data_IF_318588203390
#
_entry.id   IF_318588203390
#
_cell.length_a   1.000
_cell.length_b   1.000
_cell.length_c   1.000
_cell.angle_alpha   90.00
_cell.angle_beta   90.00
_cell.angle_gamma   90.00
#
_symmetry.space_group_name_H-M   'P 1'
#
loop_
_entity.id
_entity.type
_entity.pdbx_description
1 polymer ?
#
# COMPACT_ATOMS: atom_id res chain seq x y z
N UNK A 1 -14.27 9.88 15.48
CA UNK A 1 -13.24 9.62 14.30
C UNK A 1 -11.76 9.26 15.23
N UNK A 2 -11.63 7.99 15.45
CA UNK A 2 -11.02 7.52 16.09
C UNK A 2 -9.00 7.72 15.44
N UNK A 3 -8.40 9.10 15.25
CA UNK A 3 -7.36 9.00 15.03
C UNK A 3 -6.43 7.95 15.17
N UNK A 4 -6.10 6.66 14.23
CA UNK A 4 -5.06 5.44 14.37
C UNK A 4 -4.18 6.38 14.63
N UNK A 5 -3.38 5.96 16.13
CA UNK A 5 -2.43 5.71 16.89
C UNK A 5 -1.71 7.38 16.55
N UNK A 6 -1.74 7.79 17.81
CA UNK A 6 -0.56 8.69 18.54
C UNK A 6 0.60 8.14 17.78
N UNK A 7 1.82 9.23 17.06
CA UNK A 7 3.12 9.60 16.74
C UNK A 7 4.08 8.85 17.99
N UNK A 8 4.38 7.85 17.73
CA UNK A 8 5.11 7.05 19.10
C UNK A 8 4.81 5.54 18.95
N UNK A 9 3.35 4.85 18.64
CA UNK A 9 3.45 3.90 18.77
C UNK A 9 4.44 3.03 17.83
N UNK A 10 4.78 1.63 18.82
CA UNK A 10 5.40 0.72 18.33
C UNK A 10 4.56 -0.23 17.10
N UNK A 11 5.96 -0.86 16.17
CA UNK A 11 5.00 -1.67 15.14
C UNK A 11 3.94 -2.77 16.18
N UNK A 12 4.46 -3.12 17.71
CA UNK A 12 3.26 -3.89 17.85
C UNK A 12 1.99 -3.13 18.10
N UNK A 13 2.32 -2.17 18.51
CA UNK A 13 0.71 -1.57 18.52
C UNK A 13 -0.44 -1.41 17.82
N UNK A 14 0.37 -1.22 16.46
CA UNK A 14 -0.23 -1.00 15.28
C UNK A 14 -0.90 -2.80 14.79
N UNK A 15 -0.36 -3.61 15.46
CA UNK A 15 -0.68 -5.17 14.69
C UNK A 15 -2.11 -4.97 15.68
N UNK A 16 -2.13 -4.47 17.14
CA UNK A 16 -3.48 -4.64 17.69
C UNK A 16 -4.80 -3.95 17.19
N UNK A 17 -3.99 -2.72 16.36
CA UNK A 17 -5.07 -1.94 15.74
C UNK A 17 -5.65 -3.05 14.76
N UNK A 18 -4.92 -3.36 14.04
CA UNK A 18 -5.20 -4.37 12.80
C UNK A 18 -6.19 -5.80 12.70
N UNK A 19 -5.69 -6.20 14.22
CA UNK A 19 -6.63 -7.27 14.68
C UNK A 19 -7.70 -6.97 15.18
N UNK A 20 -8.31 -5.94 15.99
CA UNK A 20 -9.08 -5.34 15.97
C UNK A 20 -10.10 -5.15 14.74
N UNK A 21 -9.59 -4.47 13.45
CA UNK A 21 -9.85 -4.22 12.77
C UNK A 21 -10.85 -5.67 11.61
N UNK A 22 -9.80 -6.91 11.83
CA UNK A 22 -10.05 -8.39 11.10
C UNK A 22 -11.11 -8.79 12.09
N UNK A 23 -10.84 -8.39 13.24
CA UNK A 23 -11.94 -9.25 14.24
C UNK A 23 -13.17 -8.51 14.07
N UNK A 24 -13.23 -7.21 13.17
CA UNK A 24 -14.70 -6.36 13.30
C UNK A 24 -15.17 -5.45 14.34
N UNK A 25 -14.21 -5.27 14.92
CA UNK A 25 -14.16 -4.19 16.64
C UNK A 25 -13.84 -2.87 15.77
N UNK A 26 -13.61 -2.60 14.98
CA UNK A 26 -13.02 -1.21 14.28
C UNK A 26 -13.32 -1.31 12.85
N UNK A 27 -13.54 0.10 12.71
CA UNK A 27 -14.41 0.48 11.20
C UNK A 27 -13.29 1.69 10.20
N UNK A 28 -12.42 0.95 9.00
CA UNK A 28 -11.80 2.26 8.80
C UNK A 28 -12.80 3.07 7.70
N UNK A 29 -12.46 4.10 7.14
CA UNK A 29 -13.69 4.83 6.07
C UNK A 29 -12.99 3.88 4.36
N UNK A 30 -11.81 3.41 4.33
CA UNK A 30 -10.94 2.41 3.57
C UNK A 30 -10.27 1.38 4.17
N UNK A 31 -9.71 0.31 3.75
CA UNK A 31 -8.33 -0.04 3.44
C UNK A 31 -8.02 -0.77 2.55
N UNK A 32 -6.80 -0.87 2.50
CA UNK A 32 -5.72 -1.20 1.55
C UNK A 32 -6.05 -2.50 0.66
N UNK A 33 -5.93 -3.10 2.28
CA UNK A 33 -5.96 -4.82 2.35
C UNK A 33 -7.65 -5.05 0.83
N UNK A 34 -8.45 -3.96 1.29
CA UNK A 34 -9.95 -4.29 0.30
C UNK A 34 -9.98 -4.10 -1.17
N UNK A 35 -8.99 -2.78 -1.45
CA UNK A 35 -8.95 -2.35 -2.52
C UNK A 35 -7.78 -3.11 -3.26
N UNK A 36 -7.04 -3.79 -3.02
CA UNK A 36 -5.74 -4.85 -3.01
C UNK A 36 -6.54 -6.32 -3.86
N UNK A 37 -7.01 -6.61 -2.54
CA UNK A 37 -8.07 -7.95 -2.96
C UNK A 37 -8.84 -7.76 -4.30
N UNK A 38 -9.72 -6.46 -4.38
CA UNK A 38 -10.75 -6.22 -5.67
C UNK A 38 -9.84 -6.83 -6.85
N UNK A 39 -8.71 -6.21 -6.97
CA UNK A 39 -7.71 -6.32 -7.96
C UNK A 39 -6.46 -7.26 -8.12
N UNK A 40 -6.40 -8.32 -6.87
CA UNK A 40 -5.46 -8.72 -6.79
C UNK A 40 -5.27 -10.38 -8.02
N UNK A 41 -6.14 -10.94 -7.73
CA UNK A 41 -6.44 -11.48 -9.19
C UNK A 41 -6.16 -11.46 -10.77
N UNK A 42 -6.76 -10.73 -11.00
CA UNK A 42 -7.04 -10.02 -12.46
C UNK A 42 -5.27 -9.76 -12.70
N UNK A 43 -4.35 -8.99 -11.71
CA UNK A 43 -2.82 -9.38 -11.72
C UNK A 43 -2.30 -10.16 -12.12
N UNK A 44 -2.54 -11.18 -11.22
CA UNK A 44 -2.00 -12.81 -10.94
C UNK A 44 -2.41 -13.68 -12.12
N UNK A 45 -3.81 -13.10 -12.96
CA UNK A 45 -4.01 -14.06 -14.07
C UNK A 45 -3.51 -13.38 -14.86
N UNK A 46 -3.09 -12.02 -15.71
CA UNK A 46 -2.44 -11.41 -16.68
C UNK A 46 -1.13 -11.72 -15.86
N UNK A 47 0.01 -11.97 -15.28
CA UNK A 47 1.15 -11.90 -14.96
C UNK A 47 1.52 -13.90 -15.72
N UNK A 48 0.28 -14.32 -15.24
CA UNK A 48 0.45 -15.73 -15.06
C UNK A 48 0.53 -15.98 -17.02
N UNK A 49 -0.45 -15.38 -17.53
CA UNK A 49 -0.62 -15.55 -19.18
C UNK A 49 0.53 -14.56 -19.48
N UNK A 50 0.59 -13.19 -19.69
CA UNK A 50 1.09 -12.11 -20.37
C UNK A 50 2.96 -11.48 -19.17
N UNK A 51 3.55 -12.92 -18.83
CA UNK A 51 4.82 -12.09 -18.05
C UNK A 51 5.47 -10.92 -18.31
N UNK A 52 5.22 -10.43 -19.20
CA UNK A 52 6.23 -9.47 -20.09
C UNK A 52 4.46 -8.55 -19.66
N UNK A 53 3.82 -8.12 -19.46
CA UNK A 53 2.46 -7.35 -19.27
C UNK A 53 2.97 -6.11 -18.48
N UNK A 54 2.68 -5.15 -19.22
CA UNK A 54 2.97 -3.84 -18.51
C UNK A 54 1.75 -2.74 -17.92
N UNK A 55 0.76 -4.04 -17.92
CA UNK A 55 -0.74 -3.15 -17.43
C UNK A 55 -1.18 -4.01 -15.88
N UNK A 56 -0.10 -4.58 -15.24
CA UNK A 56 -0.43 -5.18 -13.85
C UNK A 56 -0.20 -4.29 -12.80
N UNK A 57 -1.53 -3.66 -12.97
CA UNK A 57 -1.83 -2.54 -12.07
C UNK A 57 -3.00 -2.83 -10.82
N UNK A 58 -2.61 -1.86 -9.63
CA UNK A 58 -3.71 -2.23 -8.51
C UNK A 58 -3.62 -0.81 -8.08
N UNK A 59 -4.69 0.06 -8.42
CA UNK A 59 -5.16 0.85 -7.85
C UNK A 59 -5.42 1.50 -6.49
N UNK A 60 -5.45 2.16 -5.33
CA UNK A 60 -5.52 2.32 -4.05
C UNK A 60 -6.43 3.74 -4.56
N UNK A 61 -5.97 4.92 -5.10
CA UNK A 61 -6.85 5.82 -5.24
C UNK A 61 -8.05 5.93 -6.06
N UNK A 62 -9.28 6.04 -5.58
CA UNK A 62 -10.34 6.28 -6.27
C UNK A 62 -10.52 7.38 -6.40
N UNK A 63 -11.05 7.45 -7.98
CA UNK A 63 -11.50 8.89 -8.34
C UNK A 63 -12.67 9.48 -7.93
N UNK A 64 -13.87 8.63 -7.71
CA UNK A 64 -14.81 8.74 -7.40
C UNK A 64 -15.24 9.09 -6.02
N UNK A 65 -14.70 7.80 -5.05
CA UNK A 65 -14.55 8.12 -3.95
C UNK A 65 -14.00 9.78 -2.90
N UNK A 66 -12.39 9.17 -3.27
CA UNK A 66 -11.05 10.30 -2.98
C UNK A 66 -11.53 11.70 -3.13
N UNK A 67 -11.26 11.61 -4.54
CA UNK A 67 -11.52 13.32 -4.96
C UNK A 67 -12.46 13.91 -4.22
N UNK A 68 -13.92 12.74 -4.53
CA UNK A 68 -15.18 14.10 -3.85
C UNK A 68 -14.80 14.35 -2.32
N UNK A 69 -13.77 13.47 -1.70
CA UNK A 69 -13.69 14.32 -0.33
C UNK A 69 -12.27 15.26 0.03
N UNK A 70 -11.75 15.41 -1.40
CA UNK A 70 -10.41 15.86 -0.88
C UNK A 70 -10.64 17.43 -0.11
N UNK A 71 -9.07 17.30 0.34
CA UNK A 71 -9.48 18.93 1.47
C UNK A 71 -10.71 18.83 2.84
N UNK A 72 -11.50 17.93 2.62
CA UNK A 72 -11.93 17.61 3.37
C UNK A 72 -11.55 16.81 5.07
N UNK A 73 -12.52 16.48 5.78
CA UNK A 73 -12.42 16.00 7.23
C UNK A 73 -12.14 14.30 7.03
N UNK A 74 -12.25 14.01 5.82
CA UNK A 74 -12.32 12.35 5.70
C UNK A 74 -10.81 12.12 5.67
N UNK A 75 -10.23 11.45 5.47
CA UNK A 75 -8.99 10.58 5.12
C UNK A 75 -9.10 10.20 3.38
N UNK A 76 -8.17 10.19 3.30
CA UNK A 76 -8.06 9.66 1.69
C UNK A 76 -7.00 8.97 1.27
N UNK A 77 -6.54 8.18 0.59
CA UNK A 77 -4.97 7.45 0.40
C UNK A 77 -4.01 7.67 0.40
N UNK A 78 -2.88 7.64 0.88
CA UNK A 78 -1.51 8.24 0.89
C UNK A 78 -0.70 7.74 -0.49
N UNK A 79 -1.07 5.85 -0.59
CA UNK A 79 -1.21 5.53 -1.52
C UNK A 79 -1.48 5.63 -2.76
N UNK A 80 -1.06 5.53 -3.97
CA UNK A 80 -1.80 5.66 -5.08
C UNK A 80 -2.00 4.47 -5.72
N UNK A 81 -0.77 3.73 -6.25
CA UNK A 81 -0.95 2.39 -6.87
C UNK A 81 0.52 2.25 -6.82
N UNK A 82 0.22 0.22 -7.11
CA UNK A 82 1.37 -0.61 -6.88
C UNK A 82 1.18 -1.11 -8.73
N UNK A 83 2.50 -0.87 -9.40
CA UNK A 83 2.53 -1.59 -10.55
C UNK A 83 4.01 -2.93 -10.76
N UNK A 84 3.37 -3.88 -10.99
CA UNK A 84 3.99 -5.28 -11.32
C UNK A 84 4.87 -5.55 -12.14
N UNK A 85 6.17 -5.51 -12.55
CA UNK A 85 6.95 -5.60 -13.98
C UNK A 85 7.80 -6.51 -13.60
N UNK A 86 7.62 -7.93 -14.68
CA UNK A 86 8.71 -8.81 -14.39
C UNK A 86 9.56 -8.43 -15.50
N UNK A 87 10.58 -8.48 -15.79
CA UNK A 87 12.30 -8.11 -16.31
C UNK A 87 13.08 -9.28 -15.88
N UNK A 88 13.90 -9.42 -16.98
CA UNK A 88 14.95 -10.80 -17.03
C UNK A 88 14.77 -11.28 -15.60
N UNK A 89 13.61 -12.20 -15.54
CA UNK A 89 13.73 -13.36 -14.57
C UNK A 89 13.01 -12.67 -13.06
N UNK A 90 13.12 -11.52 -13.30
CA UNK A 90 12.52 -11.18 -11.76
C UNK A 90 11.18 -10.19 -11.71
N UNK A 91 10.28 -10.30 -10.53
CA UNK A 91 9.39 -9.85 -10.40
C UNK A 91 9.70 -8.40 -9.89
N UNK A 92 9.60 -7.12 -10.03
CA UNK A 92 9.85 -5.50 -9.77
C UNK A 92 8.13 -5.46 -9.58
N UNK A 93 8.54 -4.32 -8.59
CA UNK A 93 7.11 -3.57 -7.53
C UNK A 93 7.43 -2.15 -8.17
N UNK A 94 6.26 -1.26 -8.46
CA UNK A 94 6.86 0.18 -8.51
C UNK A 94 5.27 0.78 -7.83
N UNK A 95 5.98 1.03 -6.59
CA UNK A 95 5.03 1.73 -5.73
C UNK A 95 5.00 3.78 -5.50
N UNK A 96 3.92 3.67 -5.65
CA UNK A 96 3.30 5.07 -6.07
C UNK A 96 2.75 5.80 -4.91
N UNK A 97 3.18 6.53 -3.90
CA UNK A 97 2.82 7.56 -2.84
C UNK A 97 2.87 9.16 -3.27
N UNK A 98 1.56 9.51 -3.17
CA UNK A 98 1.38 10.86 -2.63
C UNK A 98 1.77 11.88 -1.83
N UNK A 99 2.06 10.94 -0.81
CA UNK A 99 2.41 12.28 0.45
C UNK A 99 3.09 10.00 1.47
N UNK A 100 4.07 10.97 1.94
CA UNK A 100 4.26 9.90 3.14
C UNK A 100 5.22 10.29 4.51
N UNK A 101 4.86 10.24 5.33
CA UNK A 101 5.36 10.66 6.99
C UNK A 101 5.93 9.45 7.34
N UNK A 102 7.61 10.51 7.43
CA UNK A 102 8.92 9.28 7.31
C UNK A 102 9.65 9.06 8.48
N UNK A 103 8.89 9.41 9.92
CA UNK A 103 8.90 9.00 11.09
C UNK A 103 7.88 8.28 11.59
N UNK A 104 6.42 8.27 11.13
CA UNK A 104 5.85 7.53 11.35
C UNK A 104 5.21 6.17 10.66
N UNK A 105 5.60 6.24 9.00
CA UNK A 105 4.94 5.36 8.18
C UNK A 105 5.78 4.16 7.11
N UNK A 106 6.87 5.45 6.90
CA UNK A 106 7.38 5.10 5.35
C UNK A 106 7.53 3.60 5.81
N UNK A 107 8.61 3.08 7.03
CA UNK A 107 8.91 2.13 7.05
C UNK A 107 8.07 0.56 7.21
N UNK A 108 7.05 1.22 7.54
CA UNK A 108 5.92 -0.14 7.40
C UNK A 108 5.01 0.02 6.17
N UNK A 109 5.12 1.05 5.26
CA UNK A 109 4.61 1.02 3.83
C UNK A 109 5.55 0.65 2.98
N UNK A 110 6.74 0.37 3.09
CA UNK A 110 7.86 -0.36 2.62
C UNK A 110 8.21 -1.54 3.15
N UNK A 111 7.48 -1.99 3.72
CA UNK A 111 7.72 -3.43 4.60
C UNK A 111 6.12 -4.36 3.80
N UNK A 112 5.21 -3.38 3.95
CA UNK A 112 3.97 -3.88 3.78
C UNK A 112 4.05 -4.45 1.99
N UNK A 113 4.66 -3.27 0.99
CA UNK A 113 4.42 -2.98 -0.43
C UNK A 113 5.69 -4.27 -0.49
N UNK A 114 6.94 -4.70 -0.07
CA UNK A 114 7.85 -5.95 0.01
C UNK A 114 6.76 -6.98 0.16
N UNK A 115 6.33 -7.44 0.92
CA UNK A 115 5.23 -8.32 1.57
C UNK A 115 4.50 -8.54 0.65
N UNK A 116 3.51 -7.57 -0.19
CA UNK A 116 2.85 -7.46 -1.40
C UNK A 116 3.51 -8.01 -2.59
N UNK A 117 4.76 -7.80 -3.09
CA UNK A 117 5.69 -8.12 -3.70
C UNK A 117 6.22 -9.39 -4.13
N UNK A 118 6.49 -10.32 -2.29
CA UNK A 118 6.61 -11.55 -2.37
C UNK A 118 5.39 -12.52 -2.52
N UNK A 119 4.61 -11.83 -2.12
CA UNK A 119 2.94 -12.38 -2.21
C UNK A 119 2.89 -12.87 -3.95
N UNK A 120 2.89 -12.00 -4.63
CA UNK A 120 2.61 -11.72 -5.80
C UNK A 120 3.71 -12.83 -6.63
N UNK A 121 4.84 -12.79 -6.41
CA UNK A 121 6.05 -13.24 -6.88
C UNK A 121 6.11 -15.29 -7.13
N UNK A 122 5.67 -15.30 -5.58
CA UNK A 122 5.22 -16.64 -5.08
C UNK A 122 4.12 -17.24 -5.71
N UNK A 123 3.05 -15.98 -6.17
CA UNK A 123 1.70 -16.86 -6.66
C UNK A 123 1.72 -17.39 -8.21
N UNK A 124 2.11 -16.75 -8.64
CA UNK A 124 3.34 -16.53 -10.27
C UNK A 124 4.71 -17.51 -10.06
N UNK A 125 5.03 -18.04 -9.58
CA UNK A 125 6.18 -18.70 -9.53
C UNK A 125 7.32 -17.75 -10.03
N UNK A 126 7.29 -16.60 -9.80
CA UNK A 126 8.55 -15.41 -10.07
C UNK A 126 9.84 -15.28 -9.16
N UNK A 127 10.91 -15.45 -9.63
CA UNK A 127 11.58 -14.71 -8.53
C UNK A 127 11.69 -12.91 -8.10
N UNK A 128 11.30 -13.14 -6.45
CA UNK A 128 11.13 -11.04 -6.20
C UNK A 128 12.41 -10.60 -6.68
N UNK A 129 12.16 -9.67 -7.29
CA UNK A 129 13.08 -8.54 -7.88
C UNK A 129 13.64 -7.26 -7.21
N UNK A 130 13.25 -5.99 -7.53
CA UNK A 130 12.96 -4.96 -6.95
C UNK A 130 12.01 -3.87 -6.31
N UNK A 131 12.07 -3.59 -5.35
CA UNK A 131 11.08 -2.23 -5.22
C UNK A 131 11.68 -1.31 -4.93
N UNK A 132 10.61 -0.31 -6.25
CA UNK A 132 10.77 0.80 -6.37
C UNK A 132 9.59 1.78 -5.68
N UNK A 133 9.94 2.52 -4.73
CA UNK A 133 9.39 3.86 -3.88
C UNK A 133 9.25 5.26 -4.62
N UNK A 134 8.19 5.30 -5.25
CA UNK A 134 8.16 6.57 -5.55
C UNK A 134 7.26 7.45 -4.39
N UNK A 135 7.53 8.41 -4.20
CA UNK A 135 6.76 9.38 -2.91
C UNK A 135 6.91 10.54 -3.68
N UNK A 136 5.80 11.38 -3.60
CA UNK A 136 5.90 12.98 -4.30
C UNK A 136 6.08 14.02 -3.07
N UNK A 137 5.92 13.24 -1.71
CA UNK A 137 5.63 14.60 -0.61
C UNK A 137 6.71 13.56 0.50
N UNK A 138 7.41 13.29 0.61
CA UNK A 138 8.32 13.15 1.69
C UNK A 138 8.35 14.13 3.11
N UNK A 139 7.88 13.85 4.16
CA UNK A 139 7.72 14.49 5.43
C UNK A 139 7.91 14.06 6.63
N UNK A 140 8.57 15.11 7.79
CA UNK A 140 7.83 15.04 9.17
C UNK A 140 7.28 16.09 9.58
N UNK A 141 6.52 15.94 10.59
CA UNK A 141 6.12 16.61 11.43
C UNK A 141 6.85 17.31 12.53
N UNK A 142 7.13 18.55 12.77
CA UNK A 142 7.60 19.28 13.69
C UNK A 142 8.04 18.93 15.25
N UNK A 143 6.43 17.91 16.18
CA UNK A 143 6.74 17.44 16.66
C UNK A 143 7.28 15.49 16.79
N UNK A 144 7.72 15.60 16.08
CA UNK A 144 8.55 14.27 16.02
C UNK A 144 10.17 14.45 15.63
N UNK A 145 10.48 16.40 15.96
CA UNK A 145 11.97 16.31 15.95
C UNK A 145 12.72 16.73 17.50
N UNK A 146 13.53 15.89 18.02
CA UNK A 146 14.12 16.36 19.11
C UNK A 146 14.04 18.01 19.65
#
# INVERSE_FOLDING_TARGET
SRRPLNPGHSFLERHDVWDQFLNGLAKFDYTYSERIFAQIDNVLKELVKHPDSRQCMIMIWDQHLDNAVMGGKKRVPCSISYQFVHRNGKLNLIYYMRSCDVMTHFGVDVALAWKLLEYVARCTNMKVGMLYHNITSLHSYKRDWP
#
